data_IF_974433456388
#
_entry.id   IF_974433456388
#
_cell.length_a   1.000
_cell.length_b   1.000
_cell.length_c   1.000
_cell.angle_alpha   90.00
_cell.angle_beta   90.00
_cell.angle_gamma   90.00
#
_symmetry.space_group_name_H-M   'P 1'
#
loop_
_entity.id
_entity.type
_entity.pdbx_description
1 polymer ?
#
# COMPACT_ATOMS: atom_id res chain seq x y z
N UNK A 1 19.58 -26.93 28.93
CA UNK A 1 20.76 -26.70 28.07
C UNK A 1 19.95 -26.02 26.72
N UNK A 2 19.02 -25.14 26.32
CA UNK A 2 19.13 -24.79 24.85
C UNK A 2 20.24 -23.92 24.49
N UNK A 3 20.93 -24.37 23.15
CA UNK A 3 21.98 -23.57 22.94
C UNK A 3 21.64 -22.27 21.91
N UNK A 4 22.39 -21.27 21.71
CA UNK A 4 22.16 -20.02 20.97
C UNK A 4 21.08 -20.41 19.99
N UNK A 5 19.91 -20.06 19.29
CA UNK A 5 19.58 -19.89 18.43
C UNK A 5 20.10 -19.40 17.24
N UNK A 6 21.09 -19.81 16.32
CA UNK A 6 21.66 -18.89 15.30
C UNK A 6 20.51 -19.38 14.80
N UNK A 7 20.71 -18.06 13.45
CA UNK A 7 19.59 -17.51 13.15
C UNK A 7 19.90 -18.02 11.63
N UNK A 8 18.90 -17.80 10.88
CA UNK A 8 19.27 -18.75 9.02
C UNK A 8 20.05 -17.95 8.45
N UNK A 9 20.26 -16.56 8.95
CA UNK A 9 21.11 -16.06 8.54
C UNK A 9 22.19 -15.85 9.04
N UNK A 10 22.88 -16.54 10.01
CA UNK A 10 24.11 -16.07 10.91
C UNK A 10 25.10 -17.64 10.48
N UNK A 11 24.47 -18.97 10.33
CA UNK A 11 25.14 -19.94 9.79
C UNK A 11 24.64 -21.12 8.97
N UNK A 12 25.08 -21.79 8.53
CA UNK A 12 23.95 -22.64 7.63
C UNK A 12 24.34 -23.78 8.55
N UNK A 13 22.62 -24.40 8.74
CA UNK A 13 22.47 -25.24 9.64
C UNK A 13 22.79 -26.52 9.15
N UNK A 14 22.73 -26.62 7.70
CA UNK A 14 22.75 -28.23 6.98
C UNK A 14 24.02 -28.26 6.89
N UNK A 15 25.28 -27.48 7.11
CA UNK A 15 27.04 -27.93 6.74
C UNK A 15 27.39 -29.01 7.77
N UNK A 16 26.66 -28.75 9.02
CA UNK A 16 27.01 -30.45 9.80
C UNK A 16 26.28 -31.79 9.43
N UNK A 17 25.69 -31.69 8.52
CA UNK A 17 24.44 -33.12 8.37
C UNK A 17 25.29 -34.57 7.31
N UNK A 18 25.76 -35.36 8.15
CA UNK A 18 26.19 -36.29 7.35
C UNK A 18 26.01 -36.83 6.11
N UNK A 19 24.64 -37.01 5.75
CA UNK A 19 23.65 -37.72 4.56
C UNK A 19 23.65 -36.17 3.52
N UNK A 20 24.71 -34.96 3.70
CA UNK A 20 24.49 -34.05 3.20
C UNK A 20 25.43 -33.96 1.93
N UNK A 21 25.56 -33.48 0.52
CA UNK A 21 27.02 -33.10 0.24
C UNK A 21 27.49 -31.52 0.51
N UNK A 22 28.53 -31.24 0.61
CA UNK A 22 29.05 -29.59 0.87
C UNK A 22 27.74 -28.91 -0.38
N UNK A 23 27.82 -29.15 -1.44
CA UNK A 23 26.85 -28.54 -2.35
C UNK A 23 25.20 -28.57 -2.07
N UNK A 24 25.34 -29.37 -1.89
CA UNK A 24 23.35 -29.84 -1.49
C UNK A 24 23.33 -28.71 0.16
N UNK A 25 23.91 -28.97 1.27
CA UNK A 25 23.62 -27.85 2.47
C UNK A 25 24.10 -26.67 2.36
N UNK A 26 24.31 -25.96 0.98
CA UNK A 26 24.77 -25.06 0.82
C UNK A 26 23.67 -24.39 0.19
N UNK A 27 22.85 -25.21 -1.15
CA UNK A 27 21.50 -24.84 -1.78
C UNK A 27 21.00 -24.64 -0.71
N UNK A 28 20.55 -25.99 -0.03
CA UNK A 28 19.13 -25.99 1.04
C UNK A 28 19.64 -24.41 1.54
N UNK A 29 20.64 -24.09 2.28
CA UNK A 29 20.68 -23.12 3.21
C UNK A 29 20.78 -21.52 2.11
N UNK A 30 20.81 -21.23 0.66
CA UNK A 30 19.97 -20.52 -0.20
C UNK A 30 18.86 -20.46 -0.12
N UNK A 31 18.30 -21.65 -0.36
CA UNK A 31 16.67 -21.73 -0.44
C UNK A 31 15.75 -21.38 1.29
N UNK A 32 16.75 -21.85 2.24
CA UNK A 32 15.82 -21.46 3.15
C UNK A 32 15.85 -19.52 3.29
N UNK A 33 17.07 -19.29 2.95
CA UNK A 33 17.13 -17.81 2.78
C UNK A 33 16.21 -17.09 1.95
N UNK A 34 16.32 -18.11 0.94
CA UNK A 34 15.60 -17.17 -0.04
C UNK A 34 13.88 -17.69 -0.14
N UNK A 35 13.28 -18.61 1.09
CA UNK A 35 12.08 -18.22 1.73
C UNK A 35 12.03 -17.39 2.77
N UNK A 36 12.56 -17.55 3.25
CA UNK A 36 12.58 -16.59 4.37
C UNK A 36 12.12 -14.64 4.05
N UNK A 37 12.86 -14.14 2.80
CA UNK A 37 12.58 -13.11 2.05
C UNK A 37 11.35 -13.07 1.30
N UNK A 38 11.07 -14.41 0.82
CA UNK A 38 9.61 -14.39 0.37
C UNK A 38 8.69 -13.97 1.09
N UNK A 39 8.81 -14.67 2.22
CA UNK A 39 7.99 -14.66 3.57
C UNK A 39 7.57 -12.78 3.73
N UNK A 40 9.12 -12.49 4.12
CA UNK A 40 8.94 -11.01 4.33
C UNK A 40 8.63 -10.27 3.79
N UNK A 41 8.84 -10.43 2.30
CA UNK A 41 7.88 -9.30 1.13
C UNK A 41 6.45 -10.24 1.29
N UNK A 42 6.04 -11.27 1.21
CA UNK A 42 4.47 -11.55 1.28
C UNK A 42 3.94 -10.48 2.78
N UNK A 43 4.27 -10.57 3.19
CA UNK A 43 4.07 -9.88 4.51
C UNK A 43 4.48 -8.61 4.92
N UNK A 44 5.37 -7.87 4.23
CA UNK A 44 5.34 -6.57 3.34
C UNK A 44 4.53 -6.13 2.29
N UNK A 45 4.19 -6.73 1.36
CA UNK A 45 3.18 -6.25 0.36
C UNK A 45 1.67 -6.69 0.98
N UNK A 46 1.34 -7.32 1.56
CA UNK A 46 0.16 -7.56 2.34
C UNK A 46 -0.38 -6.65 3.07
N UNK A 47 0.53 -5.88 4.18
CA UNK A 47 0.55 -4.72 4.63
C UNK A 47 0.60 -3.41 4.21
N UNK A 48 1.05 -3.44 2.96
CA UNK A 48 1.15 -2.21 2.46
C UNK A 48 -0.51 -2.09 1.13
N UNK A 49 -0.80 -3.36 0.72
CA UNK A 49 -1.68 -3.37 -0.16
C UNK A 49 -3.42 -3.37 1.18
N UNK A 50 -3.30 -3.93 2.34
CA UNK A 50 -4.36 -4.19 3.18
C UNK A 50 -4.73 -2.50 3.79
N UNK A 51 -3.16 -1.78 3.97
CA UNK A 51 -3.53 -0.26 4.28
C UNK A 51 -4.27 0.69 3.48
N UNK A 52 -5.78 1.15 3.24
CA UNK A 52 -5.68 2.36 2.57
C UNK A 52 -5.17 3.21 3.35
N UNK A 53 -4.30 3.77 2.21
CA UNK A 53 -3.76 5.16 2.39
C UNK A 53 -4.94 6.19 3.58
N UNK A 54 -4.55 5.95 4.47
CA UNK A 54 -6.36 7.09 5.41
C UNK A 54 -6.06 8.65 5.03
N UNK A 55 -4.26 8.63 5.05
CA UNK A 55 -4.16 9.78 4.28
C UNK A 55 -4.21 10.51 3.21
N UNK A 56 -4.24 9.90 2.12
CA UNK A 56 -4.96 9.76 0.71
C UNK A 56 -6.76 10.37 0.92
N UNK A 57 -6.92 9.26 1.69
CA UNK A 57 -8.71 9.12 1.83
C UNK A 57 -9.31 10.40 2.47
N UNK A 58 -8.54 10.89 3.59
CA UNK A 58 -8.50 12.09 3.89
C UNK A 58 -8.25 12.98 3.49
N UNK A 59 -7.46 13.53 2.59
CA UNK A 59 -6.91 14.61 1.06
C UNK A 59 -7.97 14.51 0.67
N UNK A 60 -8.53 13.50 -0.12
CA UNK A 60 -9.34 13.13 -1.33
C UNK A 60 -10.89 13.58 -0.58
N UNK A 61 -11.35 13.25 0.71
CA UNK A 61 -12.23 14.35 1.45
C UNK A 61 -12.55 15.67 1.61
N UNK A 62 -11.02 16.08 2.08
CA UNK A 62 -10.92 17.39 1.80
C UNK A 62 -11.20 18.21 0.77
N UNK A 63 -10.56 17.57 -0.65
CA UNK A 63 -10.68 18.24 -2.31
C UNK A 63 -12.35 18.09 -2.21
N UNK A 64 -12.93 17.06 -2.30
CA UNK A 64 -14.23 16.76 -2.45
C UNK A 64 -15.13 17.85 -1.80
N UNK A 65 -15.03 18.41 -0.28
CA UNK A 65 -15.67 19.54 -0.08
C UNK A 65 -15.49 20.62 -0.48
N UNK A 66 -13.98 20.56 -0.64
CA UNK A 66 -14.08 22.52 -1.20
C UNK A 66 -14.49 22.24 -2.78
N UNK A 67 -13.98 21.60 -3.27
CA UNK A 67 -14.65 21.48 -4.88
C UNK A 67 -16.49 21.80 -4.96
N UNK A 68 -16.69 21.21 -4.02
CA UNK A 68 -18.51 20.81 -4.01
C UNK A 68 -18.97 21.95 -3.14
N UNK A 69 -18.15 22.70 -2.68
CA UNK A 69 -18.47 24.52 -2.10
C UNK A 69 -18.33 25.40 -3.51
N UNK A 70 -16.97 25.06 -4.08
CA UNK A 70 -16.87 26.06 -5.42
C UNK A 70 -18.14 25.39 -6.43
N UNK A 71 -18.35 24.42 -6.51
CA UNK A 71 -19.69 23.98 -7.71
C UNK A 71 -21.12 24.75 -6.95
N UNK A 72 -21.06 24.81 -5.91
CA UNK A 72 -22.47 24.94 -5.56
C UNK A 72 -22.29 26.44 -5.88
N UNK A 73 -21.30 27.27 -5.24
CA UNK A 73 -21.14 29.00 -5.54
C UNK A 73 -21.61 28.79 -6.63
N UNK A 74 -21.03 28.59 -8.08
CA UNK A 74 -20.94 28.37 -9.34
C UNK A 74 -22.20 28.01 -10.00
N UNK A 75 -22.72 27.15 -9.50
CA UNK A 75 -24.08 27.02 -9.87
C UNK A 75 -25.29 27.80 -9.62
N UNK A 76 -24.75 28.72 -7.69
CA UNK A 76 -25.66 29.69 -7.09
C UNK A 76 -25.67 30.84 -8.31
N UNK A 77 -24.17 31.25 -8.77
CA UNK A 77 -23.80 32.09 -9.40
C UNK A 77 -24.47 32.42 -10.77
N UNK A 78 -24.68 31.36 -11.48
CA UNK A 78 -25.03 31.36 -12.65
C UNK A 78 -26.75 31.50 -12.77
N UNK A 79 -27.49 30.64 -11.90
CA UNK A 79 -29.11 30.64 -11.72
C UNK A 79 -29.12 32.53 -11.03
N UNK A 80 -28.57 32.75 -10.28
CA UNK A 80 -28.89 34.17 -10.43
C UNK A 80 -28.70 35.11 -11.64
N UNK A 81 -28.08 35.02 -12.23
CA UNK A 81 -27.53 35.47 -13.61
C UNK A 81 -28.85 35.33 -14.58
N UNK A 82 -29.08 34.05 -14.66
CA UNK A 82 -30.16 33.44 -15.19
C UNK A 82 -31.34 34.07 -15.27
N UNK A 83 -31.77 33.94 -13.65
CA UNK A 83 -33.12 34.75 -13.29
C UNK A 83 -33.49 36.49 -13.40
N UNK A 84 -32.10 36.73 -13.30
CA UNK A 84 -32.56 38.45 -13.33
C UNK A 84 -32.42 38.53 -15.23
N UNK A 85 -32.15 37.53 -15.77
CA UNK A 85 -32.78 38.52 -17.55
C UNK A 85 -33.65 38.47 -17.22
N UNK A 86 -34.41 39.60 -18.07
CA UNK A 86 -35.97 39.66 -18.45
C UNK A 86 -36.94 38.66 -19.32
N UNK A 87 -37.20 38.35 -18.95
CA UNK A 87 -38.09 37.19 -19.07
C UNK A 87 -38.69 37.84 -21.03
N UNK A 88 -37.99 37.47 -22.14
CA UNK A 88 -38.25 37.72 -23.17
C UNK A 88 -39.50 39.30 -23.49
N UNK A 89 -38.09 40.01 -23.87
CA UNK A 89 -38.48 41.10 -25.07
C UNK A 89 -39.66 40.34 -26.02
N UNK A 90 -40.91 40.63 -25.91
CA UNK A 90 -41.87 40.41 -27.11
C UNK A 90 -43.45 41.58 -26.12
N UNK A 91 -43.01 43.07 -26.67
CA UNK A 91 -43.84 43.65 -26.59
C UNK A 91 -43.65 44.72 -27.58
#
# INVERSE_FOLDING_TARGET
>A
MSGPVVGIFDANPYESHSSLTQLEANVLWEYAKLSQHVKDLTVTTKRLSEGPDENLIARLRVLERKMGLVLTLFKASVWGVINEQPEGGYA
#
